data_IF_955657438899
#
_entry.id   IF_955657438899
#
_cell.length_a   1.000
_cell.length_b   1.000
_cell.length_c   1.000
_cell.angle_alpha   90.00
_cell.angle_beta   90.00
_cell.angle_gamma   90.00
#
_symmetry.space_group_name_H-M   'P 1'
#
loop_
_entity.id
_entity.type
_entity.pdbx_description
1 polymer ?
#
# COMPACT_ATOMS: atom_id res chain seq x y z
N UNK A 1 -17.29 23.21 -10.04
CA UNK A 1 -16.37 22.61 -11.42
C UNK A 1 -14.72 22.20 -10.64
N UNK A 2 -14.55 22.00 -9.56
CA UNK A 2 -13.29 22.22 -8.84
C UNK A 2 -11.96 20.98 -9.93
N UNK A 3 -11.22 22.47 -10.14
CA UNK A 3 -9.92 21.39 -11.04
C UNK A 3 -9.01 20.71 -9.66
N UNK A 4 -9.24 19.45 -9.75
CA UNK A 4 -8.23 18.82 -8.60
C UNK A 4 -6.93 18.27 -9.95
N UNK A 5 -6.08 19.63 -9.28
CA UNK A 5 -4.75 19.12 -9.91
C UNK A 5 -4.11 18.03 -8.93
N UNK A 6 -3.55 17.13 -9.71
CA UNK A 6 -2.72 16.36 -8.89
C UNK A 6 -1.28 17.19 -7.79
N UNK A 7 -1.29 16.83 -7.01
CA UNK A 7 -0.10 17.47 -5.88
C UNK A 7 0.97 17.16 -6.58
N UNK A 8 1.95 18.19 -6.45
CA UNK A 8 2.85 17.59 -7.38
C UNK A 8 4.11 17.22 -6.80
N UNK A 9 4.99 16.00 -7.50
CA UNK A 9 5.66 15.16 -7.47
C UNK A 9 6.46 15.61 -5.67
N UNK A 10 6.13 14.60 -4.49
CA UNK A 10 6.71 15.00 -3.81
C UNK A 10 7.95 14.51 -2.74
N UNK A 11 8.58 15.16 -2.48
CA UNK A 11 10.37 15.01 -2.14
C UNK A 11 10.21 13.85 -1.63
N UNK A 12 10.58 12.75 -1.30
CA UNK A 12 10.52 11.77 -0.72
C UNK A 12 11.96 11.75 0.04
N UNK A 13 11.57 12.20 1.42
CA UNK A 13 13.37 12.11 2.32
C UNK A 13 13.27 10.46 2.84
N UNK A 14 14.68 10.37 3.35
CA UNK A 14 14.97 8.97 3.36
C UNK A 14 14.74 8.97 5.12
N UNK A 15 14.31 7.72 5.56
CA UNK A 15 13.85 7.96 7.02
C UNK A 15 14.77 6.49 7.64
N UNK A 16 15.28 6.74 8.78
CA UNK A 16 16.37 5.88 9.91
C UNK A 16 15.70 5.79 10.99
N UNK A 17 15.10 5.12 11.85
CA UNK A 17 15.61 3.30 10.81
C UNK A 17 14.69 3.16 10.01
N UNK A 18 14.88 1.72 9.51
CA UNK A 18 14.34 1.72 8.01
C UNK A 18 12.51 1.42 8.68
N UNK A 19 11.59 1.54 7.91
CA UNK A 19 10.03 1.75 8.18
C UNK A 19 9.53 0.20 7.85
N UNK A 20 8.84 -0.75 8.84
CA UNK A 20 8.25 -1.64 8.13
C UNK A 20 8.47 -3.31 8.86
N UNK A 21 7.39 -3.96 8.29
CA UNK A 21 7.42 -5.42 9.41
C UNK A 21 7.89 -6.11 8.73
N UNK A 22 8.41 -5.66 7.51
CA UNK A 22 9.49 -6.75 6.51
C UNK A 22 10.47 -6.13 5.58
N UNK A 23 12.30 -6.18 6.74
CA UNK A 23 12.91 -4.68 6.43
C UNK A 23 13.59 -5.58 4.71
N UNK A 24 13.63 -7.18 4.54
CA UNK A 24 14.17 -7.28 3.37
C UNK A 24 13.18 -6.40 1.90
N UNK A 25 12.56 -5.78 2.04
CA UNK A 25 11.00 -5.44 1.65
C UNK A 25 11.42 -3.53 1.11
N UNK A 26 12.29 -3.00 1.94
CA UNK A 26 13.04 -1.85 2.07
C UNK A 26 13.79 -1.41 0.61
N UNK A 27 13.12 -0.28 0.25
CA UNK A 27 14.15 0.21 -0.97
C UNK A 27 15.31 0.78 -0.62
N UNK A 28 16.37 0.34 -1.15
CA UNK A 28 17.53 1.64 -1.05
C UNK A 28 17.64 2.80 -2.28
N UNK A 29 16.80 2.87 -2.78
CA UNK A 29 16.64 3.92 -3.04
C UNK A 29 14.97 4.37 -3.70
N UNK A 30 14.44 5.70 -4.02
CA UNK A 30 13.06 5.77 -4.44
C UNK A 30 12.59 4.97 -5.63
N UNK A 31 11.35 4.13 -5.45
CA UNK A 31 11.38 3.62 -6.39
C UNK A 31 10.02 3.61 -6.45
N UNK A 32 9.26 3.73 -8.09
CA UNK A 32 7.97 3.61 -8.77
C UNK A 32 7.82 2.62 -8.40
N UNK A 33 6.08 1.93 -7.75
CA UNK A 33 5.76 0.68 -7.78
C UNK A 33 4.20 1.13 -9.03
N UNK A 34 3.93 0.11 -9.43
CA UNK A 34 2.63 0.01 -10.44
C UNK A 34 2.38 -1.10 -10.00
N UNK A 35 0.68 -0.92 -9.74
CA UNK A 35 -0.36 -2.03 -9.41
C UNK A 35 -0.67 -2.25 -11.06
N UNK A 36 -0.52 -3.55 -11.62
CA UNK A 36 -1.35 -4.32 -12.31
C UNK A 36 -2.28 -5.39 -11.76
N UNK A 37 -3.42 -4.91 -12.76
CA UNK A 37 -4.23 -6.07 -12.55
C UNK A 37 -3.71 -7.45 -13.50
N UNK A 38 -3.98 -8.84 -13.09
CA UNK A 38 -3.47 -9.87 -13.59
C UNK A 38 -4.44 -10.54 -14.28
N UNK A 39 -4.27 -10.27 -15.81
CA UNK A 39 -4.99 -10.47 -16.78
C UNK A 39 -5.79 -11.97 -17.28
N UNK A 40 -5.41 -12.66 -16.25
CA UNK A 40 -5.85 -14.38 -16.06
C UNK A 40 -6.53 -14.33 -14.11
N UNK A 41 -7.04 -12.92 -13.77
CA UNK A 41 -8.08 -13.41 -12.61
C UNK A 41 -9.33 -14.00 -13.09
N UNK A 42 -9.25 -14.97 -12.72
CA UNK A 42 -10.67 -15.98 -12.44
C UNK A 42 -11.68 -15.34 -11.85
N UNK A 43 -11.93 -14.44 -10.86
CA UNK A 43 -12.66 -13.71 -9.43
C UNK A 43 -12.57 -12.41 -9.68
N UNK A 44 -11.26 -11.56 -10.91
CA UNK A 44 -11.15 -10.02 -10.57
C UNK A 44 -10.99 -9.69 -9.02
N UNK A 45 -10.45 -10.52 -8.13
CA UNK A 45 -9.65 -10.17 -7.28
C UNK A 45 -7.80 -10.23 -7.09
N UNK A 46 -7.08 -10.66 -7.81
CA UNK A 46 -5.79 -10.75 -7.79
C UNK A 46 -5.08 -9.72 -8.85
N UNK A 47 -3.75 -9.07 -8.38
CA UNK A 47 -3.12 -8.38 -8.62
C UNK A 47 -1.59 -8.43 -8.65
N UNK A 48 -1.40 -8.08 -9.08
CA UNK A 48 0.56 -7.81 -8.64
C UNK A 48 1.26 -6.35 -8.37
N UNK A 49 1.94 -5.61 -7.69
CA UNK A 49 2.66 -4.51 -7.40
C UNK A 49 3.91 -4.98 -8.14
N UNK A 50 4.31 -4.11 -9.31
CA UNK A 50 5.82 -4.38 -10.13
C UNK A 50 6.34 -2.77 -10.21
N UNK A 51 7.89 -2.67 -10.53
CA UNK A 51 8.70 -1.27 -10.42
C UNK A 51 7.88 -1.15 -11.78
N UNK A 52 8.99 -0.18 -11.85
CA UNK A 52 9.18 0.79 -13.30
C UNK A 52 9.93 -0.41 -14.62
N UNK A 53 10.58 -1.08 -14.38
CA UNK A 53 11.16 -2.06 -15.03
C UNK A 53 10.33 -3.40 -15.56
N UNK A 54 9.11 -3.76 -14.78
CA UNK A 54 8.10 -4.67 -14.73
C UNK A 54 8.41 -6.17 -13.81
N UNK A 55 9.78 -6.27 -12.90
CA UNK A 55 9.96 -6.62 -12.29
C UNK A 55 8.74 -6.80 -11.07
N UNK A 56 8.07 -8.30 -10.56
CA UNK A 56 7.00 -7.71 -9.63
C UNK A 56 7.85 -7.89 -8.02
N UNK A 57 7.04 -7.02 -7.60
CA UNK A 57 7.94 -6.98 -6.12
C UNK A 57 6.69 -7.82 -4.92
N UNK A 58 5.41 -7.44 -5.39
CA UNK A 58 4.72 -8.44 -4.69
C UNK A 58 3.13 -8.99 -5.37
N UNK A 59 2.50 -10.16 -4.99
CA UNK A 59 1.49 -10.44 -5.59
C UNK A 59 0.44 -10.59 -4.42
N UNK A 60 -0.53 -10.22 -5.08
CA UNK A 60 -2.34 -10.08 -3.75
C UNK A 60 -2.98 -11.39 -4.71
N UNK A 61 -3.59 -12.53 -4.02
CA UNK A 61 -4.60 -13.34 -4.55
C UNK A 61 -5.69 -13.41 -3.63
N UNK A 62 -6.81 -13.03 -3.91
CA UNK A 62 -7.88 -13.39 -3.49
C UNK A 62 -8.58 -14.48 -3.51
N UNK A 63 -9.10 -15.13 -2.44
CA UNK A 63 -9.38 -16.73 -1.89
C UNK A 63 -11.08 -16.63 -2.32
N UNK A 64 -11.22 -17.32 -3.78
CA UNK A 64 -12.29 -17.05 -4.51
C UNK A 64 -13.14 -17.61 -3.77
N UNK A 65 -14.01 -18.58 -2.97
CA UNK A 65 -15.11 -19.40 -2.29
C UNK A 65 -15.42 -19.30 -1.08
N UNK A 66 -14.34 -18.77 0.15
CA UNK A 66 -15.16 -18.58 1.35
C UNK A 66 -14.90 -17.52 2.10
N UNK A 67 -13.60 -16.65 1.44
CA UNK A 67 -13.03 -15.64 2.72
C UNK A 67 -13.16 -14.28 1.31
N UNK A 68 -14.16 -13.60 1.02
CA UNK A 68 -14.13 -12.21 0.77
C UNK A 68 -13.66 -11.04 0.99
N UNK A 69 -13.32 -11.30 2.29
CA UNK A 69 -12.40 -10.48 3.36
C UNK A 69 -11.04 -10.58 3.38
N UNK A 70 -10.47 -11.87 2.81
CA UNK A 70 -8.78 -12.01 3.18
C UNK A 70 -8.41 -11.50 1.74
N UNK A 71 -7.36 -11.08 1.99
CA UNK A 71 -6.54 -10.93 0.76
C UNK A 71 -4.93 -11.59 1.06
N UNK A 72 -4.28 -12.47 0.24
CA UNK A 72 -3.39 -12.86 0.59
C UNK A 72 -2.00 -12.09 -0.39
N UNK A 73 -0.95 -11.76 0.75
CA UNK A 73 0.04 -10.87 0.03
C UNK A 73 1.30 -12.28 -0.06
N UNK A 74 1.95 -12.01 -0.83
CA UNK A 74 3.06 -12.99 -1.08
C UNK A 74 4.16 -11.99 -2.20
N UNK A 75 5.36 -12.88 -1.56
CA UNK A 75 6.73 -12.15 -2.62
C UNK A 75 6.69 -12.42 -3.78
N UNK A 76 7.47 -12.12 -4.78
CA UNK A 76 7.94 -12.27 -5.90
C UNK A 76 7.98 -14.12 -6.49
N UNK A 77 8.29 -14.55 -5.63
CA UNK A 77 8.66 -15.77 -5.91
C UNK A 77 7.45 -17.00 -5.33
N UNK A 78 6.20 -15.82 -4.88
CA UNK A 78 5.25 -16.69 -4.00
C UNK A 78 4.92 -17.55 -2.52
N UNK A 79 6.38 -16.68 -1.92
CA UNK A 79 6.82 -16.92 -0.62
C UNK A 79 5.68 -15.96 -0.03
N UNK A 80 4.51 -16.41 1.04
CA UNK A 80 3.44 -15.81 2.37
C UNK A 80 4.29 -14.83 2.53
N UNK A 81 3.96 -13.14 2.47
CA UNK A 81 4.27 -12.26 3.76
C UNK A 81 3.44 -11.74 4.84
N UNK A 82 2.16 -11.62 4.42
CA UNK A 82 1.10 -11.35 5.25
C UNK A 82 -0.34 -11.67 4.62
N UNK A 83 -1.63 -11.53 5.28
CA UNK A 83 -2.92 -11.60 4.68
C UNK A 83 -3.49 -10.27 5.06
N UNK A 84 -4.14 -9.44 4.42
CA UNK A 84 -5.16 -8.71 4.92
C UNK A 84 -6.58 -9.30 5.47
N UNK A 85 -7.28 -9.32 5.96
CA UNK A 85 -8.66 -9.29 6.65
C UNK A 85 -9.29 -7.76 7.42
N UNK A 86 -10.58 -8.03 6.80
CA UNK A 86 -11.64 -6.63 7.39
C UNK A 86 -11.46 -7.58 8.79
N UNK A 87 -11.91 -6.39 9.81
CA UNK A 87 -12.39 -7.16 10.91
C UNK A 87 -13.16 -5.94 11.19
N UNK A 88 -14.91 -6.23 11.15
CA UNK A 88 -15.88 -5.63 11.53
C UNK A 88 -16.00 -4.97 13.12
N UNK A 89 -15.36 -4.10 13.35
CA UNK A 89 -15.61 -3.51 15.00
C UNK A 89 -16.86 -2.33 15.08
N UNK A 90 -17.45 -3.21 15.42
CA UNK A 90 -19.12 -2.02 15.95
C UNK A 90 -19.47 -0.99 14.86
N UNK A 91 -18.36 0.06 14.61
CA UNK A 91 -18.78 1.22 13.63
C UNK A 91 -17.75 1.49 12.36
N UNK A 92 -16.75 0.78 12.48
CA UNK A 92 -15.51 1.23 12.13
C UNK A 92 -14.88 0.00 11.13
N UNK A 93 -14.47 0.38 10.00
CA UNK A 93 -13.93 -0.66 8.86
C UNK A 93 -12.61 -0.78 9.43
N UNK A 94 -12.02 -1.80 10.34
CA UNK A 94 -10.44 -1.47 10.17
C UNK A 94 -9.65 -2.75 9.54
N UNK A 95 -9.11 -2.80 8.87
CA UNK A 95 -8.08 -3.93 8.22
C UNK A 95 -6.99 -4.36 9.34
N UNK A 96 -6.35 -5.72 9.26
CA UNK A 96 -5.67 -6.04 9.98
C UNK A 96 -4.64 -7.39 8.93
N UNK A 97 -3.37 -6.57 8.79
CA UNK A 97 -2.24 -7.43 8.03
C UNK A 97 -1.85 -9.00 9.18
N UNK A 98 -1.56 -10.16 8.95
CA UNK A 98 -1.37 -11.26 9.61
C UNK A 98 -0.43 -11.90 9.22
N UNK A 99 0.55 -12.70 9.88
CA UNK A 99 0.70 -13.87 9.67
C UNK A 99 0.67 -14.69 9.71
N UNK A 100 1.46 -16.02 8.82
CA UNK A 100 0.87 -17.30 8.85
C UNK A 100 0.14 -18.36 10.03
N UNK A 101 0.24 -17.99 10.99
CA UNK A 101 -0.19 -18.26 12.59
C UNK A 101 -1.14 -17.43 12.59
N UNK A 102 -1.53 -16.61 11.88
CA UNK A 102 -2.92 -15.77 12.56
C UNK A 102 -2.62 -14.79 13.42
N UNK A 103 -1.30 -14.07 14.03
CA UNK A 103 -0.91 -12.74 14.74
C UNK A 103 -0.95 -11.53 14.13
N UNK A 104 -1.72 -11.14 14.52
CA UNK A 104 -1.88 -9.48 14.34
C UNK A 104 -0.25 -8.30 13.74
N UNK A 105 0.15 -8.25 12.34
CA UNK A 105 1.41 -7.64 12.30
C UNK A 105 1.13 -6.20 11.96
N UNK A 106 0.21 -5.61 11.83
CA UNK A 106 -0.61 -4.60 11.40
C UNK A 106 -1.87 -4.20 11.65
N UNK A 107 -2.36 -2.66 11.75
CA UNK A 107 -4.07 -2.25 11.86
C UNK A 107 -3.93 -1.02 11.08
N UNK A 108 -4.82 -1.19 10.18
CA UNK A 108 -5.03 0.18 9.49
C UNK A 108 -6.73 0.48 9.68
N UNK A 109 -7.01 1.50 10.02
CA UNK A 109 -8.21 2.04 10.47
C UNK A 109 -8.79 3.35 9.38
N UNK A 110 -9.91 3.60 9.03
CA UNK A 110 -10.37 4.75 8.60
C UNK A 110 -10.76 5.72 10.03
N UNK A 111 -10.29 7.24 9.45
CA UNK A 111 -10.40 7.88 10.72
C UNK A 111 -11.30 9.20 10.11
N UNK A 112 -12.22 9.59 10.72
CA UNK A 112 -13.48 10.69 9.84
C UNK A 112 -12.14 12.07 9.95
N UNK A 113 -12.56 12.60 8.79
CA UNK A 113 -11.73 13.80 7.93
C UNK A 113 -12.34 13.86 6.69
N UNK A 114 -11.60 14.99 6.12
CA UNK A 114 -11.83 15.31 4.59
C UNK A 114 -11.14 13.96 4.22
N UNK A 115 -11.73 14.23 2.81
CA UNK A 115 -10.97 12.93 1.92
C UNK A 115 -10.65 11.55 2.45
N UNK A 116 -9.37 11.13 1.73
CA UNK A 116 -9.03 10.09 2.32
C UNK A 116 -8.01 9.96 3.40
N UNK A 117 -8.21 9.78 4.53
CA UNK A 117 -7.67 9.53 5.73
C UNK A 117 -7.83 8.08 6.47
N UNK A 118 -6.06 7.91 6.33
CA UNK A 118 -6.01 5.79 7.11
C UNK A 118 -5.13 6.49 7.85
N UNK A 119 -4.90 5.42 9.10
CA UNK A 119 -4.14 5.71 9.73
C UNK A 119 -3.56 4.05 9.92
N UNK A 120 -2.30 3.81 9.45
CA UNK A 120 -2.18 2.41 10.15
C UNK A 120 -0.77 2.36 11.19
N UNK A 121 -1.36 1.27 12.26
CA UNK A 121 -0.05 1.18 13.17
C UNK A 121 0.38 -0.21 13.21
N UNK A 122 1.82 -0.78 13.33
CA UNK A 122 2.50 -1.47 13.72
C UNK A 122 3.67 -1.56 14.16
N UNK A 123 4.33 -2.67 14.77
CA UNK A 123 5.57 -3.21 15.65
C UNK A 123 6.63 -2.85 14.19
N UNK A 124 8.03 -2.06 14.37
CA UNK A 124 8.45 -1.67 13.77
C UNK A 124 10.01 -2.87 13.90
N UNK A 125 9.78 -3.56 12.77
CA UNK A 125 11.09 -4.52 12.93
C UNK A 125 12.21 -3.92 12.99
N UNK A 126 12.63 -2.83 12.80
CA UNK A 126 14.20 -2.34 12.39
C UNK A 126 14.73 -2.13 14.57
N UNK A 127 13.49 -1.58 14.60
CA UNK A 127 13.82 -0.95 16.60
C UNK A 127 12.90 -1.77 17.45
N UNK A 128 12.09 -2.29 16.72
CA UNK A 128 10.81 -2.80 17.91
C UNK A 128 9.80 -1.68 18.55
N UNK A 129 10.02 -0.59 17.95
CA UNK A 129 8.76 0.38 18.34
C UNK A 129 7.68 0.33 17.41
N UNK A 130 6.63 0.90 17.88
CA UNK A 130 5.37 1.36 17.76
C UNK A 130 5.41 2.00 16.62
N UNK A 131 4.50 2.25 15.67
CA UNK A 131 4.98 3.28 14.41
C UNK A 131 3.75 3.62 13.89
N UNK A 132 3.31 4.43 13.69
CA UNK A 132 1.99 4.84 12.87
C UNK A 132 2.66 5.62 11.66
N UNK A 133 1.80 5.25 10.51
CA UNK A 133 1.80 5.67 9.43
C UNK A 133 0.10 6.41 8.84
N UNK A 134 0.20 7.83 8.89
CA UNK A 134 -0.54 8.47 8.15
C UNK A 134 -0.72 8.75 6.88
N UNK A 135 -2.25 7.94 6.04
CA UNK A 135 -2.36 8.68 4.57
C UNK A 135 -3.29 9.69 4.66
N UNK A 136 -2.95 11.09 3.81
CA UNK A 136 -3.79 12.08 3.74
C UNK A 136 -3.82 12.14 2.28
N UNK A 137 -5.27 12.55 1.88
CA UNK A 137 -5.33 12.96 0.38
C UNK A 137 -6.98 12.84 -0.19
N UNK A 138 -6.48 12.11 -1.81
CA UNK A 138 -7.32 11.92 -2.44
C UNK A 138 -6.78 10.56 -2.80
N UNK A 139 -7.42 9.53 -2.01
CA UNK A 139 -6.60 8.29 -2.61
C UNK A 139 -7.81 8.13 -3.89
N UNK A 140 -8.76 7.77 -4.56
CA UNK A 140 -9.56 7.90 -5.15
C UNK A 140 -9.88 8.30 -6.97
N UNK A 141 -9.84 10.12 -6.51
CA UNK A 141 -9.53 10.42 -7.55
C UNK A 141 -8.43 11.15 -7.88
N UNK A 142 -7.24 11.11 -7.11
CA UNK A 142 -6.24 12.26 -7.32
C UNK A 142 -4.65 11.38 -6.19
N UNK A 143 -4.27 12.36 -5.32
CA UNK A 143 -3.03 11.91 -4.87
C UNK A 143 -3.15 11.99 -3.03
N UNK A 144 -2.71 11.08 -2.77
CA UNK A 144 -2.43 10.87 -1.35
C UNK A 144 -0.61 10.43 -0.79
N UNK A 145 -0.67 11.51 0.20
CA UNK A 145 0.62 10.75 0.87
C UNK A 145 0.55 10.12 2.28
N UNK A 146 1.40 9.49 2.38
CA UNK A 146 2.07 8.52 3.27
C UNK A 146 2.93 8.97 4.19
N UNK A 147 3.09 9.22 5.28
CA UNK A 147 3.76 10.26 5.91
C UNK A 147 4.17 9.27 7.49
N UNK A 148 5.03 9.09 8.20
CA UNK A 148 5.31 8.80 9.29
C UNK A 148 4.37 10.18 10.28
N UNK A 149 3.89 9.33 11.60
CA UNK A 149 2.67 10.72 11.93
C UNK A 149 3.86 11.71 12.90
N UNK A 150 3.72 12.96 12.86
CA UNK A 150 4.27 13.61 12.94
C UNK A 150 6.19 14.00 12.36
N UNK A 151 6.13 13.22 11.24
CA UNK A 151 7.23 13.20 10.76
C UNK A 151 7.36 12.98 9.31
N UNK A 152 8.53 12.71 8.35
CA UNK A 152 8.78 13.28 6.88
C UNK A 152 7.26 12.68 5.85
N UNK A 153 7.27 12.55 5.01
CA UNK A 153 6.42 12.26 3.76
C UNK A 153 7.12 10.86 3.41
N UNK A 154 7.06 9.67 3.47
CA UNK A 154 7.88 8.40 3.20
C UNK A 154 7.24 8.05 1.49
N UNK A 155 6.11 7.68 1.62
CA UNK A 155 5.41 7.34 0.00
C UNK A 155 3.93 8.50 -0.49
N UNK A 156 4.18 8.69 -1.97
CA UNK A 156 3.04 9.15 -2.67
C UNK A 156 2.16 8.27 -3.73
N UNK A 157 1.16 8.54 -3.19
CA UNK A 157 0.04 7.98 -4.33
C UNK A 157 -0.37 8.73 -5.25
N UNK A 158 -0.44 8.35 -6.02
CA UNK A 158 -0.91 8.80 -7.61
C UNK A 158 -1.58 8.43 -8.58
N UNK A 159 -2.54 8.75 -8.66
CA UNK A 159 -3.56 8.34 -10.10
C UNK A 159 -3.31 8.70 -10.89
N UNK A 160 -2.95 8.35 -12.07
CA UNK A 160 -3.54 9.12 -13.81
C UNK A 160 -4.24 8.47 -14.33
N UNK A 161 -5.18 9.42 -14.21
CA UNK A 161 -6.32 9.29 -15.12
C UNK A 161 -6.14 8.92 -16.47
N UNK A 162 -6.12 8.41 -17.21
CA UNK A 162 -5.63 7.95 -18.71
C UNK A 162 -6.78 8.75 -19.46
N UNK A 163 -6.77 9.63 -20.29
CA UNK A 163 -7.80 9.80 -21.22
C UNK A 163 -8.02 8.73 -22.03
N UNK A 164 -9.01 8.42 -22.62
CA UNK A 164 -9.68 6.68 -22.96
C UNK A 164 -9.76 7.03 -24.28
N UNK A 165 -8.01 7.60 -24.69
CA UNK A 165 -8.02 7.46 -26.39
C UNK A 165 -6.72 6.91 -26.56
N UNK A 166 -6.03 6.06 -25.59
CA UNK A 166 -4.89 5.17 -25.49
C UNK A 166 -5.35 4.07 -24.58
N UNK A 167 -5.40 2.82 -25.76
CA UNK A 167 -6.05 1.61 -25.61
C UNK A 167 -5.34 1.01 -24.36
N UNK A 168 -6.13 0.31 -24.11
CA UNK A 168 -5.84 -1.06 -22.96
C UNK A 168 -4.82 -1.23 -21.89
N UNK A 169 -5.38 -1.40 -20.80
CA UNK A 169 -4.75 -1.81 -18.98
C UNK A 169 -4.73 -0.72 -18.10
N UNK A 170 -5.62 -0.59 -17.30
CA UNK A 170 -5.74 0.03 -16.22
C UNK A 170 -4.14 -0.10 -15.17
N UNK A 171 -3.84 1.39 -15.66
CA UNK A 171 -2.71 1.37 -14.92
C UNK A 171 -2.90 2.43 -13.77
N UNK A 172 -2.58 2.09 -12.19
CA UNK A 172 -2.61 2.17 -11.09
C UNK A 172 -1.13 2.51 -10.81
N UNK A 173 -0.47 3.61 -10.45
CA UNK A 173 0.73 4.05 -9.82
C UNK A 173 0.61 4.51 -8.32
N UNK A 174 1.34 3.42 -7.57
CA UNK A 174 2.17 3.91 -6.53
C UNK A 174 3.08 3.67 -6.06
N UNK A 175 3.45 4.92 -5.73
CA UNK A 175 4.46 5.46 -5.61
C UNK A 175 4.97 4.96 -4.14
N UNK A 176 5.79 3.67 -3.98
CA UNK A 176 6.26 3.34 -2.01
C UNK A 176 8.16 3.45 -2.00
N UNK A 177 8.09 4.42 -1.19
CA UNK A 177 9.08 4.47 -0.73
C UNK A 177 9.86 4.08 0.54
N UNK A 178 11.02 3.17 0.86
CA UNK A 178 10.91 2.69 2.30
C UNK A 178 12.49 2.79 1.95
N UNK A 179 13.43 4.05 2.60
CA UNK A 179 14.89 3.88 2.80
C UNK A 179 15.28 3.20 4.09
N UNK A 180 16.50 2.04 3.66
CA UNK A 180 17.37 2.02 5.05
C UNK A 180 18.36 2.69 5.02
N UNK A 181 18.80 3.23 5.68
CA UNK A 181 20.75 4.01 6.07
C UNK A 181 21.07 2.84 7.01
N UNK A 182 22.23 1.57 6.17
CA UNK A 182 23.61 1.13 6.70
C UNK A 182 23.84 1.66 7.94
#
# INVERSE_FOLDING_TARGET
>A
MGLFFANDAVDLQPVSPPLGVHLHHTAQKPTTLVLKESVFSWTGDDFSVKDTEGHTVVKCSGKAISFRDRKEISDANGKFMFAIRNKLIAIHKTFVGEDKEGNDLFKISKKWGVGSHMVATFKNASNGQDTTLVLRGDFWGGSADIKVDNGPVVAQITRKIFNAREYFGDKQTVNILFFRRD
#
